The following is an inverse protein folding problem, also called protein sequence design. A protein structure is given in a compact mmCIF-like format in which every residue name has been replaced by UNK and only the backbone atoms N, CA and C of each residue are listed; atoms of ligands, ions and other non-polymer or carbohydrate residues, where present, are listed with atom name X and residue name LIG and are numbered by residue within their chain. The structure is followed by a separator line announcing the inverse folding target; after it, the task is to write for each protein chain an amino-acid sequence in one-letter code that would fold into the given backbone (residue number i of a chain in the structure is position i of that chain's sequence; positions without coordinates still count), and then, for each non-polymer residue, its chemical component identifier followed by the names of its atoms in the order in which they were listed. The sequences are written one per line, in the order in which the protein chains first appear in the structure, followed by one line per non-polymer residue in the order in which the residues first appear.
data_IF_913233881948
#
_entry.id   IF_913233881948
#
_cell.length_a   1.000
_cell.length_b   1.000
_cell.length_c   1.000
_cell.angle_alpha   90.00
_cell.angle_beta   90.00
_cell.angle_gamma   90.00
#
_symmetry.space_group_name_H-M   'P 1'
#
loop_
_entity.id
_entity.type
_entity.pdbx_description
1 polymer ?
#
# COMPACT_ATOMS: atom_id res chain seq x y z
N UNK A 1 2.45 1.66 62.57
CA UNK A 1 3.63 1.42 62.17
C UNK A 1 4.13 1.15 61.25
N UNK A 2 5.45 1.74 60.51
CA UNK A 2 5.93 2.14 59.47
C UNK A 2 5.90 0.39 59.09
N UNK A 3 6.26 0.73 57.28
CA UNK A 3 7.23 0.36 56.34
C UNK A 3 7.20 0.54 55.22
N UNK A 4 8.22 1.63 53.62
CA UNK A 4 9.55 1.27 53.97
C UNK A 4 9.44 1.35 52.30
N UNK A 5 9.97 3.05 51.64
CA UNK A 5 10.52 2.92 50.05
C UNK A 5 11.49 2.60 49.82
N UNK A 6 11.47 1.85 48.97
CA UNK A 6 12.87 1.49 48.17
C UNK A 6 13.31 2.01 46.42
N UNK A 7 14.06 2.75 46.55
CA UNK A 7 14.70 3.27 45.30
C UNK A 7 15.45 2.45 44.56
N UNK A 8 15.32 3.46 43.20
CA UNK A 8 15.72 2.87 42.13
C UNK A 8 16.51 3.43 41.79
N UNK A 9 17.68 2.52 41.87
CA UNK A 9 19.43 3.18 41.14
C UNK A 9 20.45 1.45 40.60
N UNK A 10 20.67 1.52 39.37
CA UNK A 10 22.16 0.74 39.09
C UNK A 10 21.40 -0.53 38.34
N UNK A 11 21.49 -1.11 37.73
CA UNK A 11 22.51 -1.66 36.39
C UNK A 11 22.53 -1.05 35.02
N UNK A 12 23.76 -0.41 35.00
CA UNK A 12 24.47 0.05 33.84
C UNK A 12 25.18 -1.16 33.34
N UNK A 13 25.11 -1.64 32.13
CA UNK A 13 26.35 -1.50 30.88
C UNK A 13 26.93 -2.68 31.11
N UNK A 14 27.19 -3.31 29.81
CA UNK A 14 28.13 -4.12 29.36
C UNK A 14 28.81 -4.18 27.84
N UNK A 15 29.57 -3.68 27.66
CA UNK A 15 30.11 -2.89 25.90
C UNK A 15 30.52 -3.86 24.99
N UNK A 16 30.41 -5.61 25.27
CA UNK A 16 30.59 -6.50 24.44
C UNK A 16 30.04 -6.37 23.07
N UNK A 17 28.94 -6.54 23.33
CA UNK A 17 27.62 -6.71 22.29
C UNK A 17 27.76 -5.54 21.41
N UNK A 18 27.79 -4.31 20.94
CA UNK A 18 27.83 -3.22 20.42
C UNK A 18 29.18 -3.53 19.55
N UNK A 19 30.37 -4.05 19.90
CA UNK A 19 31.56 -4.01 18.80
C UNK A 19 31.37 -4.89 17.69
N UNK A 20 30.30 -6.23 18.12
CA UNK A 20 30.09 -6.83 16.72
C UNK A 20 29.33 -6.62 15.81
N UNK A 21 27.85 -5.46 15.88
CA UNK A 21 26.94 -5.29 15.45
C UNK A 21 27.61 -4.17 14.90
N UNK A 22 28.68 -3.41 15.15
CA UNK A 22 29.50 -2.16 14.32
C UNK A 22 30.61 -2.70 13.43
N UNK A 23 31.02 -3.76 13.45
CA UNK A 23 31.75 -4.48 11.79
C UNK A 23 30.93 -5.21 10.97
N UNK A 24 29.55 -5.92 11.55
CA UNK A 24 28.61 -6.15 10.38
C UNK A 24 28.13 -5.19 9.34
N UNK A 25 28.31 -3.74 10.68
CA UNK A 25 27.58 -2.75 9.62
C UNK A 25 28.15 -2.02 8.81
N UNK A 26 29.28 -2.11 8.93
CA UNK A 26 30.68 -1.61 8.27
C UNK A 26 30.41 -1.99 6.90
N UNK A 27 30.38 -3.47 6.54
CA UNK A 27 30.23 -4.09 5.48
C UNK A 27 28.75 -4.22 5.04
N UNK A 28 27.84 -3.67 5.38
CA UNK A 28 26.71 -3.47 4.31
C UNK A 28 26.58 -2.26 3.94
N UNK A 29 27.19 -0.85 4.42
CA UNK A 29 27.19 0.49 4.57
C UNK A 29 28.28 0.45 2.84
N UNK A 30 29.07 0.17 2.40
CA UNK A 30 30.55 -0.46 1.72
C UNK A 30 29.40 -1.10 0.13
N UNK A 31 28.25 -2.17 0.50
CA UNK A 31 27.96 -2.52 -0.64
C UNK A 31 26.62 -1.45 -1.27
N UNK A 32 26.24 -0.29 -0.36
CA UNK A 32 25.04 0.11 -0.91
C UNK A 32 25.16 1.48 -1.71
N UNK A 33 26.37 1.65 -1.17
CA UNK A 33 26.83 3.09 -2.28
C UNK A 33 27.21 2.97 -3.58
N UNK A 34 27.36 1.57 -4.45
CA UNK A 34 27.18 1.72 -5.54
C UNK A 34 26.13 1.97 -6.69
N UNK A 35 24.60 2.40 -6.08
CA UNK A 35 23.63 2.27 -7.04
C UNK A 35 22.75 3.22 -7.27
N UNK A 36 22.15 4.11 -6.09
CA UNK A 36 20.83 4.90 -6.12
C UNK A 36 20.90 6.23 -5.84
N UNK A 37 21.90 6.42 -5.49
CA UNK A 37 22.37 8.57 -4.89
C UNK A 37 21.25 9.06 -4.23
N UNK A 38 20.24 8.60 -3.20
CA UNK A 38 19.13 8.96 -2.75
C UNK A 38 19.33 8.12 -1.40
N UNK A 39 19.48 9.39 -0.37
CA UNK A 39 19.67 8.64 1.05
C UNK A 39 17.57 9.10 1.40
N UNK A 40 17.32 7.90 2.08
CA UNK A 40 16.46 8.13 3.14
C UNK A 40 16.56 7.67 3.98
N UNK A 41 17.14 8.36 5.37
CA UNK A 41 17.37 8.26 6.28
C UNK A 41 16.91 7.15 8.00
N UNK A 42 17.16 6.44 8.19
CA UNK A 42 16.80 5.42 9.54
C UNK A 42 15.80 6.80 10.25
N UNK A 43 16.45 7.64 10.49
CA UNK A 43 15.41 8.86 11.67
C UNK A 43 14.30 9.16 10.92
N UNK A 44 14.17 9.08 9.70
CA UNK A 44 12.57 9.56 9.05
C UNK A 44 11.43 8.69 8.95
N UNK A 45 12.24 7.63 9.18
CA UNK A 45 11.07 6.35 9.60
C UNK A 45 10.52 6.17 11.33
N UNK A 46 11.52 6.47 12.15
CA UNK A 46 11.86 6.42 13.22
C UNK A 46 10.79 7.38 14.16
N UNK A 47 11.16 8.70 13.62
CA UNK A 47 10.32 9.89 13.83
C UNK A 47 8.41 9.48 14.12
N UNK A 48 8.19 8.94 12.63
CA UNK A 48 7.11 8.52 12.51
C UNK A 48 6.16 7.76 13.52
N UNK A 49 6.96 7.15 14.62
CA UNK A 49 6.38 6.92 15.71
C UNK A 49 5.65 6.93 16.80
N UNK A 50 6.54 8.53 17.13
CA UNK A 50 6.60 8.57 18.11
C UNK A 50 5.66 10.37 18.73
N UNK A 51 5.30 10.65 17.43
CA UNK A 51 4.41 11.61 17.77
C UNK A 51 3.28 12.37 16.92
N UNK A 52 2.47 11.22 17.75
CA UNK A 52 0.71 11.33 17.37
C UNK A 52 0.35 11.68 18.61
N UNK A 53 0.69 12.66 19.40
CA UNK A 53 -0.12 13.98 19.67
C UNK A 53 0.52 15.47 19.89
N UNK A 54 -0.07 15.84 19.08
CA UNK A 54 0.00 17.42 19.47
C UNK A 54 -0.87 18.19 17.98
N UNK A 55 -1.49 19.03 18.23
CA UNK A 55 -1.61 20.22 16.94
C UNK A 55 -2.49 19.69 15.94
N UNK A 56 -4.14 20.31 15.88
CA UNK A 56 -4.58 20.71 15.24
C UNK A 56 -5.04 22.45 14.94
N UNK A 57 -4.70 22.67 13.46
CA UNK A 57 -5.16 23.64 13.22
C UNK A 57 -5.61 24.39 12.47
N UNK A 58 -6.91 24.91 12.13
CA UNK A 58 -7.80 25.57 10.76
C UNK A 58 -7.30 26.11 9.40
N UNK A 59 -7.57 25.91 8.18
CA UNK A 59 -7.82 26.81 7.63
C UNK A 59 -8.55 26.15 6.31
N UNK A 60 -9.61 27.48 6.11
CA UNK A 60 -10.37 27.09 4.89
C UNK A 60 -10.27 27.15 3.34
N UNK A 61 -9.92 26.21 2.78
CA UNK A 61 -9.91 26.41 1.49
C UNK A 61 -10.57 25.36 1.00
N UNK A 62 -11.09 25.45 -0.09
CA UNK A 62 -11.67 24.21 -0.85
C UNK A 62 -10.28 23.56 -1.20
N UNK A 63 -9.52 22.85 -0.18
CA UNK A 63 -8.24 21.87 -0.45
C UNK A 63 -8.72 20.36 -0.77
N UNK A 64 -8.93 20.28 -2.19
CA UNK A 64 -8.95 18.78 -2.69
C UNK A 64 -8.13 17.59 -2.44
N UNK A 65 -8.50 17.14 -1.31
CA UNK A 65 -7.47 16.05 -0.76
C UNK A 65 -7.00 15.50 -1.62
N UNK A 66 -6.03 14.38 -1.01
CA UNK A 66 -5.06 13.67 -1.90
C UNK A 66 -6.04 12.02 -2.29
N UNK A 67 -5.77 12.45 -3.76
CA UNK A 67 -6.57 11.89 -4.34
C UNK A 67 -6.05 10.02 -4.77
N UNK A 68 -6.80 8.67 -5.05
CA UNK A 68 -6.32 7.51 -5.25
C UNK A 68 -6.84 7.01 -6.14
N UNK A 69 -6.48 6.23 -6.96
CA UNK A 69 -6.98 5.08 -8.20
C UNK A 69 -6.71 3.73 -7.33
N UNK A 70 -7.85 3.02 -7.65
CA UNK A 70 -7.78 1.55 -7.62
C UNK A 70 -7.60 0.68 -8.62
N UNK A 71 -7.20 -0.98 -8.27
CA UNK A 71 -6.90 -1.61 -9.24
C UNK A 71 -7.09 -3.55 -9.15
N UNK A 72 -8.07 -3.41 -10.16
CA UNK A 72 -8.13 -4.69 -9.51
C UNK A 72 -8.51 -5.44 -10.77
N UNK A 73 -8.21 -7.13 -10.86
CA UNK A 73 -8.42 -8.15 -12.04
C UNK A 73 -9.95 -8.45 -11.02
N UNK A 74 -11.01 -8.58 -11.91
CA UNK A 74 -12.10 -9.69 -11.76
C UNK A 74 -12.91 -10.60 -12.68
N UNK A 75 -13.20 -11.49 -11.92
CA UNK A 75 -13.93 -12.28 -13.34
C UNK A 75 -15.39 -12.14 -13.56
N UNK A 76 -16.08 -12.55 -14.36
CA UNK A 76 -17.57 -12.55 -15.03
C UNK A 76 -18.53 -12.84 -13.80
N UNK A 77 -18.09 -13.73 -13.11
CA UNK A 77 -19.09 -13.55 -11.97
C UNK A 77 -18.88 -12.97 -10.95
N UNK A 78 -18.13 -11.69 -11.18
CA UNK A 78 -17.08 -10.80 -10.16
C UNK A 78 -16.37 -11.04 -9.29
N UNK A 79 -16.24 -12.54 -9.22
CA UNK A 79 -15.35 -12.59 -8.13
C UNK A 79 -13.84 -12.42 -8.40
N UNK A 80 -13.16 -11.41 -7.27
CA UNK A 80 -11.52 -11.31 -7.00
C UNK A 80 -10.62 -12.11 -6.15
N UNK A 81 -11.25 -13.25 -5.61
CA UNK A 81 -10.01 -14.29 -4.50
C UNK A 81 -11.09 -15.52 -4.28
N UNK A 82 -10.56 -16.66 -3.84
CA UNK A 82 -10.65 -17.41 -3.55
C UNK A 82 -9.95 -17.75 -2.23
N UNK A 83 -10.14 -18.44 -1.06
CA UNK A 83 -9.64 -19.11 0.00
C UNK A 83 -8.01 -17.98 0.13
N UNK A 84 -7.94 -16.57 0.11
CA UNK A 84 -7.00 -15.51 0.44
C UNK A 84 -5.95 -15.42 -0.90
N UNK A 85 -6.17 -16.18 -2.17
CA UNK A 85 -5.79 -16.32 -3.43
C UNK A 85 -6.45 -15.87 -4.04
N UNK A 86 -5.43 -15.34 -5.51
CA UNK A 86 -6.58 -15.28 -6.82
C UNK A 86 -6.72 -16.83 -7.28
N UNK A 87 -8.18 -16.73 -7.84
CA UNK A 87 -8.29 -17.79 -8.22
C UNK A 87 -8.10 -18.55 -9.89
N UNK A 88 -7.40 -17.51 -10.41
CA UNK A 88 -6.91 -17.91 -11.69
C UNK A 88 -4.97 -17.57 -11.74
N UNK A 89 -4.15 -17.75 -12.58
CA UNK A 89 -3.12 -17.86 -12.72
C UNK A 89 -2.96 -16.83 -14.28
N UNK A 90 -2.62 -15.54 -14.33
CA UNK A 90 -2.56 -14.61 -15.39
C UNK A 90 -1.32 -13.91 -15.06
N UNK A 91 -0.38 -14.41 -15.65
CA UNK A 91 1.09 -14.08 -15.71
C UNK A 91 1.60 -12.28 -16.15
N UNK A 92 0.81 -12.17 -17.01
CA UNK A 92 0.56 -10.94 -18.18
C UNK A 92 -0.54 -10.25 -17.12
N UNK A 93 -1.71 -10.27 -16.31
CA UNK A 93 -2.45 -9.55 -15.54
C UNK A 93 -1.28 -8.79 -14.39
N UNK A 94 -0.98 -9.92 -13.86
CA UNK A 94 0.57 -9.46 -12.42
C UNK A 94 1.28 -8.32 -12.92
N UNK A 95 2.22 -9.09 -14.17
CA UNK A 95 2.94 -7.78 -14.90
C UNK A 95 2.05 -6.55 -15.00
N UNK A 96 0.92 -6.60 -15.39
CA UNK A 96 0.26 -4.87 -15.64
C UNK A 96 -0.15 -4.20 -14.58
N UNK A 97 -0.16 -5.39 -13.19
CA UNK A 97 -0.51 -4.73 -11.85
C UNK A 97 1.05 -4.21 -11.62
N UNK A 98 1.55 -5.11 -11.68
CA UNK A 98 3.13 -4.69 -11.35
C UNK A 98 3.49 -3.41 -11.70
N UNK A 99 3.32 -3.28 -12.95
CA UNK A 99 4.10 -2.20 -13.58
C UNK A 99 3.54 -1.06 -13.34
N UNK A 100 2.03 -0.69 -13.67
CA UNK A 100 1.23 0.58 -13.47
C UNK A 100 1.29 0.71 -11.69
N UNK A 101 1.46 -0.10 -10.75
CA UNK A 101 1.55 0.51 -9.40
C UNK A 101 2.79 0.68 -8.72
N UNK A 102 3.83 0.62 -9.96
CA UNK A 102 4.91 1.19 -9.56
C UNK A 102 5.91 1.56 -10.52
N UNK A 103 4.85 2.50 -11.70
CA UNK A 103 5.44 3.28 -12.91
C UNK A 103 5.08 5.02 -12.14
N UNK A 104 6.07 5.43 -11.97
CA UNK A 104 6.45 6.82 -11.47
C UNK A 104 6.93 7.81 -12.52
N UNK A 105 6.05 8.96 -13.27
CA UNK A 105 6.60 10.36 -13.83
C UNK A 105 7.59 10.77 -13.14
N UNK A 106 7.66 11.11 -12.10
CA UNK A 106 9.05 11.82 -11.42
C UNK A 106 9.66 10.88 -10.76
N UNK A 107 11.19 10.54 -11.24
CA UNK A 107 11.84 9.39 -10.40
C UNK A 107 12.23 10.15 -9.21
N UNK A 108 12.20 10.96 -8.61
CA UNK A 108 12.29 11.24 -7.09
C UNK A 108 11.16 11.19 -6.12
N UNK A 109 10.11 10.09 -6.69
CA UNK A 109 8.44 9.90 -6.28
C UNK A 109 8.63 8.61 -5.95
N UNK A 110 7.84 7.77 -5.61
CA UNK A 110 7.16 6.59 -4.96
C UNK A 110 5.80 6.21 -5.30
N UNK A 111 5.46 5.31 -5.18
CA UNK A 111 3.55 4.51 -5.27
C UNK A 111 3.51 4.55 -3.90
N UNK A 112 2.12 4.67 -3.61
CA UNK A 112 1.56 3.93 -2.48
C UNK A 112 0.49 2.80 -2.86
N UNK A 113 0.60 1.66 -2.16
CA UNK A 113 -0.01 0.35 -2.22
C UNK A 113 -0.96 0.27 -0.97
N UNK A 114 -2.52 0.52 -1.33
CA UNK A 114 -2.83 0.17 0.11
C UNK A 114 -4.15 -0.74 -0.02
N UNK A 115 -3.90 -1.81 0.95
CA UNK A 115 -4.28 -2.97 1.08
C UNK A 115 -4.91 -3.29 2.51
N UNK A 116 -6.08 -4.20 2.30
CA UNK A 116 -6.66 -4.73 3.68
C UNK A 116 -5.62 -5.76 4.43
N UNK A 117 -5.55 -6.16 5.78
CA UNK A 117 -4.93 -7.02 5.76
C UNK A 117 -5.12 -8.59 5.55
N UNK A 118 -6.44 -8.87 4.79
CA UNK A 118 -6.16 -10.43 4.44
C UNK A 118 -5.72 -10.33 2.97
N UNK A 119 -5.83 -9.61 2.16
CA UNK A 119 -4.94 -9.14 0.79
C UNK A 119 -3.45 -9.25 1.27
N UNK A 120 -2.85 -8.87 2.21
CA UNK A 120 -1.42 -8.55 2.92
C UNK A 120 -1.00 -9.84 3.21
N UNK A 121 -1.83 -10.55 3.51
CA UNK A 121 -1.86 -12.20 3.99
C UNK A 121 -1.57 -13.26 2.84
N UNK A 122 -2.53 -12.70 2.00
CA UNK A 122 -2.95 -14.09 0.38
C UNK A 122 -1.68 -13.72 -0.53
N UNK A 123 -0.99 -12.53 -0.29
CA UNK A 123 0.13 -12.16 -0.96
C UNK A 123 1.23 -13.22 -0.52
N UNK A 124 2.09 -13.97 -1.59
CA UNK A 124 2.81 -14.72 -1.35
C UNK A 124 4.09 -13.90 -0.32
N UNK A 125 4.49 -14.48 0.67
CA UNK A 125 5.73 -14.51 1.81
C UNK A 125 6.63 -13.65 0.85
N UNK A 126 7.12 -14.55 -0.47
CA UNK A 126 8.87 -13.97 -1.17
C UNK A 126 7.92 -13.09 -1.54
N UNK A 127 6.89 -12.26 -1.91
CA UNK A 127 6.11 -11.40 -2.85
C UNK A 127 5.82 -10.16 -1.98
N UNK A 128 5.56 -10.49 -0.81
CA UNK A 128 5.62 -8.88 0.42
C UNK A 128 6.07 -8.87 1.16
N UNK A 129 6.84 -7.18 1.45
CA UNK A 129 6.17 -6.58 0.69
C UNK A 129 6.01 -5.83 -0.77
N UNK A 130 5.16 -5.77 -1.12
CA UNK A 130 5.10 -4.81 -2.76
C UNK A 130 6.49 -4.02 -3.27
N UNK A 131 7.50 -4.90 -3.10
CA UNK A 131 8.94 -4.04 -3.57
C UNK A 131 8.61 -2.92 -4.50
N UNK A 132 9.41 -1.59 -4.50
CA UNK A 132 9.57 -0.15 -5.27
C UNK A 132 8.42 0.56 -4.88
N UNK A 133 7.43 -0.06 -4.13
CA UNK A 133 6.15 1.04 -3.37
C UNK A 133 5.87 0.75 -1.90
N UNK A 134 5.83 2.28 -1.82
CA UNK A 134 5.15 2.00 -0.15
C UNK A 134 3.45 1.65 0.59
N UNK A 135 3.94 0.24 1.68
CA UNK A 135 3.08 -0.91 1.67
C UNK A 135 2.62 -0.13 2.11
N UNK A 136 1.30 -0.01 2.74
CA UNK A 136 -0.01 0.20 3.74
C UNK A 136 -1.34 -0.92 3.95
N UNK A 137 -0.65 -1.38 5.37
CA UNK A 137 -1.95 -2.23 5.37
C UNK A 137 -2.94 -1.64 6.31
N UNK A 138 -4.11 -2.02 6.09
CA UNK A 138 -5.69 -1.42 6.98
C UNK A 138 -6.13 -2.48 7.79
N UNK A 139 -5.65 -2.12 8.73
CA UNK A 139 -6.33 -3.26 10.07
C UNK A 139 -6.32 -2.66 11.57
N UNK A 140 -7.74 -3.10 12.26
CA UNK A 140 -7.87 -2.64 13.35
C UNK A 140 -7.87 -4.16 14.44
N UNK A 141 -6.66 -4.98 13.75
CA UNK A 141 -6.66 -6.15 14.79
C UNK A 141 -4.94 -6.49 15.14
N UNK A 142 -4.46 -5.71 13.56
CA UNK A 142 -2.38 -5.97 13.83
C UNK A 142 -2.06 -5.49 14.94
N UNK A 143 -1.11 -5.02 14.98
CA UNK A 143 0.11 -4.47 15.58
C UNK A 143 1.09 -4.04 15.15
N UNK A 144 2.08 -3.51 15.13
CA UNK A 144 2.79 -2.89 14.67
C UNK A 144 3.72 -4.03 13.93
N UNK A 145 4.21 -4.74 15.26
CA UNK A 145 4.65 -6.05 15.63
C UNK A 145 5.03 -7.14 14.70
N UNK A 146 3.07 -7.07 13.91
CA UNK A 146 2.92 -8.28 13.34
C UNK A 146 3.70 -8.08 11.53
N UNK A 147 4.05 -7.01 11.58
CA UNK A 147 4.28 -6.23 10.27
C UNK A 147 5.98 -5.89 10.43
N UNK A 148 6.52 -5.95 9.01
CA UNK A 148 7.61 -5.78 8.99
C UNK A 148 7.68 -4.26 8.88
N UNK A 149 8.92 -3.50 9.00
CA UNK A 149 9.09 -1.89 9.87
C UNK A 149 9.22 -1.28 8.63
N UNK A 150 9.33 -1.84 7.44
CA UNK A 150 9.07 -0.62 6.08
C UNK A 150 7.42 -0.60 5.76
N UNK A 151 6.06 -1.91 6.56
CA UNK A 151 5.14 -1.06 5.97
C UNK A 151 4.47 -0.62 7.31
N UNK A 152 3.77 0.08 6.37
CA UNK A 152 2.74 1.14 7.69
C UNK A 152 1.91 0.50 7.95
N UNK A 153 0.87 0.69 9.21
CA UNK A 153 -0.31 0.00 9.23
C UNK A 153 -1.16 0.89 9.88
N UNK A 154 -2.87 1.21 9.56
CA UNK A 154 -3.77 2.30 9.41
C UNK A 154 -4.76 1.54 9.91
N UNK A 155 -5.43 2.25 10.49
CA UNK A 155 -6.72 1.39 11.42
C UNK A 155 -7.87 1.86 9.73
N UNK A 156 -7.63 2.23 8.60
CA UNK A 156 -8.74 2.58 8.00
C UNK A 156 -7.92 3.59 6.93
N UNK A 157 -8.96 3.28 5.80
CA UNK A 157 -8.62 4.27 4.43
C UNK A 157 -8.58 5.61 4.69
N UNK A 158 -9.08 6.02 5.38
CA UNK A 158 -9.44 7.61 6.01
C UNK A 158 -8.36 7.73 7.17
N UNK A 159 -7.92 7.32 7.62
CA UNK A 159 -6.58 7.40 8.72
C UNK A 159 -5.22 7.18 7.82
N UNK A 160 -5.19 6.31 6.65
CA UNK A 160 -4.38 6.73 5.54
C UNK A 160 -3.98 7.75 4.79
N UNK A 161 -4.97 8.61 4.68
CA UNK A 161 -5.29 9.51 3.65
C UNK A 161 -4.87 10.59 4.63
N UNK A 162 -4.74 10.54 5.47
CA UNK A 162 -4.80 11.93 6.94
C UNK A 162 -3.65 11.70 7.06
N UNK A 163 -2.81 10.46 7.34
CA UNK A 163 -1.33 10.79 7.93
C UNK A 163 -0.50 11.31 6.55
N UNK A 164 -1.03 10.94 5.11
CA UNK A 164 -0.14 11.42 4.05
C UNK A 164 -0.27 13.12 3.98
N UNK A 165 -2.22 13.36 4.04
CA UNK A 165 -1.72 14.85 4.25
C UNK A 165 -1.37 15.50 5.54
N UNK A 166 -0.96 15.51 6.72
CA UNK A 166 -0.65 15.91 7.40
C UNK A 166 0.95 15.87 7.77
N UNK A 167 1.51 15.00 6.43
CA UNK A 167 3.05 14.52 6.79
C UNK A 167 3.57 15.29 5.14
N UNK A 168 4.15 16.72 5.42
CA UNK A 168 4.54 17.29 4.07
C UNK A 168 5.91 16.36 3.39
N UNK A 169 6.42 16.13 4.20
CA UNK A 169 7.59 15.32 3.32
C UNK A 169 7.13 14.18 2.63
N UNK A 170 6.11 12.75 3.12
CA UNK A 170 5.82 12.30 2.56
C UNK A 170 4.56 12.45 1.72
N UNK A 171 4.09 13.66 2.10
CA UNK A 171 3.00 14.09 0.91
C UNK A 171 3.86 14.21 -0.64
N UNK A 172 5.09 15.00 -0.23
CA UNK A 172 5.76 15.42 -1.35
C UNK A 172 6.70 14.42 -2.51
N UNK A 173 7.03 13.36 -1.77
CA UNK A 173 7.44 12.12 -2.55
C UNK A 173 6.57 11.35 -2.75
N UNK A 174 5.41 11.39 -2.65
CA UNK A 174 4.29 10.35 -3.45
C UNK A 174 3.55 10.79 -4.76
N UNK A 175 3.91 10.04 -5.41
CA UNK A 175 3.31 10.36 -7.05
C UNK A 175 1.28 9.74 -7.01
N UNK A 176 1.58 8.62 -6.91
CA UNK A 176 -0.41 7.91 -6.71
C UNK A 176 -0.12 7.20 -5.58
N UNK A 177 -1.41 7.27 -4.97
CA UNK A 177 -1.90 5.84 -4.01
C UNK A 177 -2.57 5.14 -4.91
N UNK A 178 -2.47 3.90 -4.90
CA UNK A 178 -3.36 2.74 -5.40
C UNK A 178 -3.80 1.90 -4.67
N UNK A 179 -5.16 1.61 -4.82
CA UNK A 179 -5.96 0.85 -3.36
C UNK A 179 -5.98 -0.30 -4.38
N UNK A 180 -5.02 -1.51 -3.62
CA UNK A 180 -5.17 -2.99 -4.14
C UNK A 180 -6.17 -3.86 -3.62
N UNK A 181 -6.89 -3.77 -2.87
CA UNK A 181 -8.41 -4.42 -2.32
C UNK A 181 -8.32 -4.75 -1.01
N UNK A 182 -9.02 -5.48 -0.14
CA UNK A 182 -9.68 -6.40 -0.95
C UNK A 182 -10.84 -5.77 -0.97
N UNK A 183 -12.48 -6.52 -0.85
CA UNK A 183 -13.65 -6.37 -1.00
C UNK A 183 -14.27 -5.61 -0.40
N UNK A 184 -14.13 -5.21 0.90
CA UNK A 184 -13.96 -4.02 2.01
C UNK A 184 -13.03 -2.83 1.54
N UNK A 185 -12.22 -2.77 1.53
CA UNK A 185 -11.34 -1.30 0.87
C UNK A 185 -11.56 -1.28 -0.01
N UNK A 186 -12.22 -2.07 -1.29
CA UNK A 186 -12.40 -1.09 -2.76
C UNK A 186 -13.92 -0.95 -2.35
N UNK A 187 -15.07 -1.29 -1.43
CA UNK A 187 -16.35 -0.45 -1.25
C UNK A 187 -15.72 1.05 -0.60
N UNK A 188 -15.11 0.74 0.48
CA UNK A 188 -14.72 1.88 1.36
C UNK A 188 -14.38 3.06 0.46
N UNK A 189 -13.24 2.78 -0.33
CA UNK A 189 -12.73 3.66 -1.84
C UNK A 189 -13.67 3.68 -2.53
N UNK A 190 -14.18 2.89 -3.11
CA UNK A 190 -15.47 3.26 -4.13
C UNK A 190 -16.70 4.91 -3.59
N UNK A 191 -16.72 4.26 -2.74
CA UNK A 191 -17.69 5.11 -1.94
C UNK A 191 -16.81 6.85 -1.53
N UNK A 192 -15.76 7.01 -1.76
CA UNK A 192 -14.91 8.06 -1.46
C UNK A 192 -15.05 9.46 -2.41
N UNK A 193 -14.99 10.46 -1.59
CA UNK A 193 -14.77 11.68 -2.83
C UNK A 193 -13.49 11.76 -3.36
N UNK A 194 -12.34 11.22 -2.31
CA UNK A 194 -11.32 11.09 -3.05
C UNK A 194 -10.68 9.95 -4.28
N UNK A 195 -11.45 8.75 -4.48
CA UNK A 195 -11.58 8.04 -5.35
C UNK A 195 -11.37 8.96 -7.05
N UNK A 196 -10.50 8.38 -7.35
CA UNK A 196 -10.45 8.65 -9.06
C UNK A 196 -11.01 8.18 -9.91
N UNK A 197 -9.94 6.79 -10.23
CA UNK A 197 -10.37 5.79 -11.17
C UNK A 197 -10.43 4.84 -10.65
N UNK A 198 -10.71 3.61 -11.42
CA UNK A 198 -10.90 2.39 -11.32
C UNK A 198 -10.32 1.62 -12.61
N UNK A 199 -9.02 0.94 -12.10
CA UNK A 199 -8.64 0.31 -13.64
C UNK A 199 -8.91 -1.65 -13.08
N UNK A 200 -9.31 -1.80 -14.06
CA UNK A 200 -10.41 -3.17 -13.96
C UNK A 200 -9.64 -3.67 -14.90
N UNK A 201 -9.33 -5.04 -14.31
CA UNK A 201 -8.68 -6.29 -15.70
C UNK A 201 -10.49 -7.01 -15.55
N UNK A 202 -11.03 -7.16 -16.48
CA UNK A 202 -12.33 -7.52 -16.82
C UNK A 202 -12.10 -8.95 -17.34
N UNK A 203 -12.25 -10.21 -16.58
CA UNK A 203 -11.12 -11.71 -16.70
C UNK A 203 -12.95 -12.31 -17.55
N UNK A 204 -13.03 -12.74 -18.79
CA UNK A 204 -14.03 -13.60 -19.17
C UNK A 204 -14.89 -15.00 -19.32
N UNK A 205 -14.16 -15.22 -18.02
CA UNK A 205 -13.95 -16.40 -17.54
C UNK A 205 -14.69 -16.34 -16.40
N UNK A 206 -15.71 -17.33 -15.81
CA UNK A 206 -16.21 -17.58 -14.06
C UNK A 206 -15.27 -18.42 -13.40
N UNK A 207 -15.05 -18.22 -12.39
CA UNK A 207 -14.04 -19.30 -11.80
C UNK A 207 -15.17 -19.11 -10.32
N UNK A 208 -14.81 -20.29 -9.40
CA UNK A 208 -14.74 -20.48 -7.95
C UNK A 208 -14.53 -18.96 -7.28
N UNK A 209 -15.11 -18.27 -6.05
CA UNK A 209 -15.13 -17.45 -5.52
C UNK A 209 -15.38 -17.39 -4.48
N UNK A 210 -15.17 -16.83 -3.30
CA UNK A 210 -15.68 -16.47 -1.97
C UNK A 210 -15.73 -15.07 -1.39
N UNK A 211 -14.57 -14.33 -2.05
CA UNK A 211 -14.79 -12.71 -2.16
C UNK A 211 -14.80 -11.93 -3.60
N UNK A 212 -16.20 -11.19 -3.49
CA UNK A 212 -16.37 -10.46 -4.64
C UNK A 212 -16.55 -9.17 -4.82
N UNK A 213 -16.31 -8.48 -6.24
CA UNK A 213 -15.81 -6.86 -6.19
C UNK A 213 -17.59 -6.34 -5.96
N UNK A 214 -17.28 -5.23 -5.15
CA UNK A 214 -18.68 -4.76 -4.38
C UNK A 214 -19.18 -4.07 -6.07
N UNK A 215 -20.73 -3.91 -6.21
CA UNK A 215 -21.35 -2.61 -7.19
C UNK A 215 -20.53 -1.33 -7.61
N UNK A 216 -20.14 -1.49 -8.91
CA UNK A 216 -19.53 0.02 -8.90
C UNK A 216 -20.50 1.26 -9.12
N UNK A 217 -20.58 2.50 -8.32
CA UNK A 217 -21.67 3.55 -8.43
C UNK A 217 -21.98 3.97 -9.68
N UNK A 218 -22.96 4.34 -10.21
CA UNK A 218 -23.28 4.93 -11.35
C UNK A 218 -22.51 6.13 -11.71
N UNK A 219 -21.78 6.69 -10.82
CA UNK A 219 -21.14 8.07 -10.88
C UNK A 219 -19.82 7.78 -11.61
N UNK A 220 -19.44 6.12 -12.01
CA UNK A 220 -18.26 6.05 -12.89
C UNK A 220 -18.25 5.64 -14.10
N UNK A 221 -18.25 6.80 -15.22
CA UNK A 221 -18.09 5.71 -16.26
C UNK A 221 -16.70 5.55 -17.00
N UNK A 222 -16.81 4.77 -18.03
CA UNK A 222 -15.50 3.92 -18.59
C UNK A 222 -15.01 5.36 -19.60
N UNK A 223 -13.99 5.23 -19.54
CA UNK A 223 -12.81 6.51 -20.53
C UNK A 223 -12.33 5.78 -21.02
N UNK A 224 -12.60 5.88 -22.85
CA UNK A 224 -11.79 5.33 -23.93
C UNK A 224 -10.66 6.02 -23.92
N UNK A 225 -9.32 4.83 -23.73
CA UNK A 225 -8.03 5.39 -24.50
C UNK A 225 -7.24 6.24 -23.36
N UNK A 226 -6.10 4.83 -22.45
CA UNK A 226 -4.85 5.74 -22.09
C UNK A 226 -4.07 5.05 -22.91
N UNK A 227 -2.65 5.57 -23.65
CA UNK A 227 -1.74 4.76 -23.97
C UNK A 227 -0.62 3.43 -23.56
N UNK A 228 -1.06 3.94 -22.24
CA UNK A 228 -0.29 3.41 -21.46
C UNK A 228 -1.21 1.43 -20.96
N UNK A 229 -2.44 1.84 -21.58
CA UNK A 229 -2.87 0.98 -20.88
C UNK A 229 -3.48 -0.55 -22.31
N UNK A 230 -3.00 -1.47 -22.37
CA UNK A 230 -3.14 -2.79 -23.22
C UNK A 230 -3.86 -2.58 -24.11
N UNK A 231 -4.46 -2.22 -25.15
CA UNK A 231 -5.68 -2.14 -25.86
C UNK A 231 -6.30 -3.60 -26.57
N UNK A 232 -7.59 -3.86 -26.51
CA UNK A 232 -7.96 -5.30 -27.31
C UNK A 232 -8.36 -5.87 -26.36
N UNK A 233 -8.74 -7.42 -26.73
CA UNK A 233 -8.78 -8.89 -25.84
C UNK A 233 -7.22 -9.38 -25.72
N UNK A 234 -6.88 -9.44 -24.58
CA UNK A 234 -5.61 -10.40 -24.15
C UNK A 234 -6.22 -11.90 -24.19
N UNK A 235 -5.07 -12.75 -23.92
CA UNK A 235 -5.49 -13.94 -23.95
C UNK A 235 -4.36 -14.78 -22.56
N UNK A 236 -4.61 -15.44 -22.48
CA UNK A 236 -3.30 -16.60 -21.23
C UNK A 236 -4.49 -17.37 -20.82
N UNK A 237 -3.31 -18.52 -21.17
CA UNK A 237 -3.78 -19.94 -20.15
C UNK A 237 -5.04 -20.25 -20.58
N UNK A 238 -6.05 -20.02 -21.86
CA UNK A 238 -7.73 -20.29 -21.83
C UNK A 238 -8.46 -19.26 -21.52
N UNK A 239 -7.56 -18.33 -21.13
CA UNK A 239 -8.64 -17.02 -19.98
C UNK A 239 -8.39 -15.41 -20.85
N UNK A 240 -9.48 -15.25 -21.44
CA UNK A 240 -9.80 -13.93 -22.10
C UNK A 240 -9.77 -12.78 -21.35
N UNK A 241 -9.37 -11.64 -21.24
CA UNK A 241 -9.73 -10.48 -20.33
C UNK A 241 -9.47 -9.16 -21.17
N UNK A 242 -9.79 -8.10 -20.87
CA UNK A 242 -9.35 -6.78 -21.16
C UNK A 242 -9.40 -5.71 -20.20
N UNK A 243 -8.35 -4.80 -20.08
CA UNK A 243 -8.21 -3.59 -19.46
C UNK A 243 -9.48 -2.46 -19.53
N UNK A 244 -9.65 -2.08 -18.64
CA UNK A 244 -10.71 -0.83 -18.49
C UNK A 244 -10.40 0.03 -17.41
N UNK A 245 -10.84 1.41 -17.78
CA UNK A 245 -10.63 2.21 -16.92
C UNK A 245 -11.71 3.31 -16.93
N UNK A 246 -12.50 3.38 -15.60
CA UNK A 246 -13.63 4.11 -15.08
C UNK A 246 -13.33 5.27 -14.22
N UNK A 247 -13.82 6.54 -14.85
CA UNK A 247 -13.03 7.44 -14.15
C UNK A 247 -14.19 8.58 -13.38
N UNK A 248 -14.25 8.81 -11.73
CA UNK A 248 -15.63 9.12 -11.09
C UNK A 248 -16.14 10.15 -11.57
N UNK A 249 -17.23 10.37 -12.44
CA UNK A 249 -17.96 12.53 -12.75
C UNK A 249 -17.58 13.28 -11.94
#
# INVERSE_FOLDING_TARGET
MKHGRLDIHDVQSKPEIEQICGDEKKTFLSKTRETTGVDFDKSDINAVVTDSSRQANENGGTIGGLKFNLIVAVSKNLGIGLKGGLPWKLKSELKYFSQTTKRVLDPTKRNVVVMGRKTYFGIPPSNRPLRDRLNIVLSTTLTKSDLPDEVLLQPNLEAAMKFFENNNVLKNSIETVWIIGGAGVFKDAMASERCHRLYITQIQSNFECDVFLPAIPDDFQEVITEPEIPQGMQAENGTNFVYKVFQKR
#
